data_IF_574045126111
#
_entry.id   IF_574045126111
#
_cell.length_a   1.000
_cell.length_b   1.000
_cell.length_c   1.000
_cell.angle_alpha   90.00
_cell.angle_beta   90.00
_cell.angle_gamma   90.00
#
_symmetry.space_group_name_H-M   'P 1'
#
loop_
_entity.id
_entity.type
_entity.pdbx_description
1 polymer ?
#
# COMPACT_ATOMS: atom_id res chain seq x y z
N UNK A 1 12.47 -4.34 -1.47
CA UNK A 1 12.39 -3.07 -0.43
C UNK A 1 13.79 -3.55 0.34
N UNK A 2 13.86 -4.92 1.24
CA UNK A 2 15.15 -4.82 2.53
C UNK A 2 16.55 -4.30 1.95
N UNK A 3 17.04 -4.37 0.64
CA UNK A 3 18.57 -3.81 0.48
C UNK A 3 18.15 -2.00 0.34
N UNK A 4 17.42 -1.72 -0.16
CA UNK A 4 16.99 -0.34 0.30
C UNK A 4 16.89 0.21 1.56
N UNK A 5 16.05 -0.30 2.81
CA UNK A 5 16.14 0.00 4.08
C UNK A 5 17.42 -0.53 4.85
N UNK A 6 17.86 -1.10 4.40
CA UNK A 6 19.19 -1.40 4.77
C UNK A 6 20.60 -0.46 4.73
N UNK A 7 20.02 0.09 3.33
CA UNK A 7 20.83 1.13 3.42
C UNK A 7 20.53 2.02 3.85
N UNK A 8 19.78 2.86 3.78
CA UNK A 8 18.94 4.29 4.02
C UNK A 8 19.43 4.32 6.27
N UNK A 9 18.99 3.09 6.35
CA UNK A 9 18.35 3.08 7.78
C UNK A 9 19.65 2.54 8.96
N UNK A 10 20.82 1.87 7.71
CA UNK A 10 22.13 1.35 8.52
C UNK A 10 23.29 2.54 8.72
N UNK A 11 22.95 3.70 7.70
CA UNK A 11 24.08 4.91 8.00
C UNK A 11 23.88 6.18 8.78
N UNK A 12 24.66 6.10 9.76
CA UNK A 12 24.38 6.78 11.02
C UNK A 12 24.18 8.22 10.00
N UNK A 13 23.40 8.86 11.20
CA UNK A 13 23.08 10.48 10.64
C UNK A 13 22.39 10.95 9.21
N UNK A 14 21.96 9.89 8.54
CA UNK A 14 20.63 10.37 6.98
C UNK A 14 19.62 9.85 7.85
N UNK A 15 18.81 9.48 8.57
CA UNK A 15 17.72 9.61 8.80
C UNK A 15 16.77 8.79 10.05
N UNK A 16 16.41 9.58 10.89
CA UNK A 16 15.94 8.19 12.03
C UNK A 16 14.88 7.99 11.56
N UNK A 17 14.54 6.49 12.05
CA UNK A 17 13.43 5.72 11.73
C UNK A 17 12.11 5.96 11.74
N UNK A 18 11.43 6.76 12.76
CA UNK A 18 10.52 7.11 13.08
C UNK A 18 10.21 8.51 11.89
N UNK A 19 11.04 8.89 11.22
CA UNK A 19 10.54 9.68 9.82
C UNK A 19 10.73 9.57 8.50
N UNK A 20 10.38 7.63 8.70
CA UNK A 20 10.35 6.87 7.53
C UNK A 20 9.20 6.61 7.49
N UNK A 21 8.23 6.22 6.09
CA UNK A 21 7.19 5.81 5.85
C UNK A 21 7.19 4.74 4.54
N UNK A 22 6.76 4.38 4.47
CA UNK A 22 7.11 3.41 2.83
C UNK A 22 5.88 3.58 2.04
N UNK A 23 5.47 3.80 0.73
CA UNK A 23 4.49 4.11 -0.25
C UNK A 23 4.76 2.53 -1.09
N UNK A 24 4.13 1.48 -1.22
CA UNK A 24 4.38 0.43 -2.14
C UNK A 24 2.95 0.34 -3.34
N UNK A 25 3.67 0.40 -4.66
CA UNK A 25 2.56 -0.38 -5.40
C UNK A 25 2.75 -1.40 -5.93
N UNK A 26 0.94 -2.09 -6.21
CA UNK A 26 0.79 -3.30 -6.18
C UNK A 26 1.30 -3.99 -7.32
N UNK A 27 2.25 -2.74 -8.47
CA UNK A 27 2.65 -3.21 -9.90
C UNK A 27 3.43 -4.79 -9.50
N UNK A 28 3.28 -5.73 -10.02
CA UNK A 28 3.98 -7.30 -9.83
C UNK A 28 3.17 -7.92 -8.31
N UNK A 29 2.25 -7.52 -7.78
CA UNK A 29 2.05 -8.37 -6.39
C UNK A 29 2.78 -8.39 -5.24
N UNK A 30 3.87 -7.01 -5.17
CA UNK A 30 4.58 -7.88 -3.99
C UNK A 30 4.46 -6.27 -2.81
N UNK A 31 3.35 -5.71 -2.93
CA UNK A 31 3.46 -4.36 -2.19
C UNK A 31 3.04 -4.95 -1.04
N UNK A 32 2.57 -5.76 -0.65
CA UNK A 32 2.39 -6.19 0.77
C UNK A 32 3.40 -6.75 1.76
N UNK A 33 4.20 -8.01 0.50
CA UNK A 33 5.52 -8.26 1.38
C UNK A 33 6.56 -7.24 1.93
N UNK A 34 6.69 -6.57 0.57
CA UNK A 34 7.20 -5.23 0.81
C UNK A 34 7.03 -4.37 2.37
N UNK A 35 5.63 -4.16 2.60
CA UNK A 35 5.30 -3.36 3.66
C UNK A 35 5.66 -4.35 4.86
N UNK A 36 5.56 -5.91 4.55
CA UNK A 36 5.87 -6.78 5.68
C UNK A 36 7.33 -6.64 6.19
N UNK A 37 8.08 -6.70 5.17
CA UNK A 37 9.79 -6.50 5.26
C UNK A 37 10.03 -4.96 6.13
N UNK A 38 9.45 -3.68 5.77
CA UNK A 38 9.31 -2.85 6.26
C UNK A 38 9.25 -2.83 7.56
N UNK A 39 8.00 -3.46 8.05
CA UNK A 39 7.38 -3.33 9.20
C UNK A 39 8.05 -3.92 10.45
N UNK A 40 8.37 -5.70 10.39
CA UNK A 40 8.82 -6.91 10.86
C UNK A 40 10.35 -6.68 10.99
N UNK A 41 11.19 -6.31 9.95
CA UNK A 41 12.74 -6.11 10.03
C UNK A 41 13.04 -4.99 10.62
N UNK A 42 12.90 -3.40 9.85
CA UNK A 42 13.46 -2.43 9.71
C UNK A 42 12.07 -1.55 10.72
N UNK A 43 11.17 -2.15 11.23
CA UNK A 43 10.47 -1.33 12.34
C UNK A 43 10.29 0.45 12.21
N UNK A 44 9.68 -0.01 10.73
CA UNK A 44 8.69 1.34 10.10
C UNK A 44 7.51 1.06 10.80
N UNK A 45 6.88 2.31 10.68
CA UNK A 45 5.50 2.36 11.61
C UNK A 45 4.59 3.19 10.94
N UNK A 46 4.43 3.51 9.79
CA UNK A 46 4.23 4.51 8.95
C UNK A 46 4.01 3.67 7.29
N UNK A 47 2.66 3.50 6.66
CA UNK A 47 2.61 3.05 5.48
C UNK A 47 1.43 3.78 4.45
N UNK A 48 1.81 4.13 3.15
CA UNK A 48 1.19 4.97 2.58
C UNK A 48 0.36 3.86 2.15
N UNK A 49 -1.08 4.54 1.71
CA UNK A 49 -2.14 3.22 0.90
C UNK A 49 -3.14 4.26 0.42
N UNK A 50 -3.90 3.41 -0.71
CA UNK A 50 -4.94 4.74 -1.60
C UNK A 50 -6.13 3.38 -1.36
N UNK A 51 -7.54 3.97 -0.77
CA UNK A 51 -8.46 3.07 -0.66
C UNK A 51 -8.81 2.68 -2.39
N UNK A 52 -9.51 1.88 -1.88
CA UNK A 52 -9.79 0.94 -3.17
C UNK A 52 -8.44 0.78 -4.48
N UNK A 53 -7.41 0.86 -3.82
CA UNK A 53 -6.19 1.05 -4.60
C UNK A 53 -6.07 1.99 -6.00
N UNK A 54 -6.72 3.05 -5.85
CA UNK A 54 -6.89 4.15 -6.56
C UNK A 54 -5.41 4.63 -6.97
N UNK A 55 -5.25 5.40 -8.45
CA UNK A 55 -4.09 5.66 -9.35
C UNK A 55 -3.20 4.50 -9.81
N UNK A 56 -3.03 4.67 -11.02
CA UNK A 56 -2.53 3.47 -11.69
C UNK A 56 -0.88 3.83 -12.38
N UNK A 57 -0.06 2.86 -12.74
CA UNK A 57 1.27 3.52 -12.91
C UNK A 57 1.12 4.19 -14.16
N UNK A 58 1.77 5.54 -14.19
CA UNK A 58 1.80 5.61 -15.64
C UNK A 58 3.07 5.27 -16.39
N UNK A 59 3.95 4.82 -16.12
CA UNK A 59 5.28 3.71 -16.35
C UNK A 59 5.04 2.43 -16.67
N UNK A 60 3.63 1.47 -16.51
CA UNK A 60 3.46 0.27 -16.49
C UNK A 60 2.14 -0.14 -17.56
N UNK A 61 1.60 0.55 -18.00
CA UNK A 61 1.23 0.85 -19.16
C UNK A 61 -0.35 1.22 -18.68
N UNK A 62 -1.51 1.59 -19.53
CA UNK A 62 -2.96 1.69 -19.16
C UNK A 62 -3.38 0.45 -18.50
N UNK A 63 -4.07 1.12 -17.24
CA UNK A 63 -4.53 -0.09 -16.14
C UNK A 63 -3.33 -0.81 -15.34
N UNK A 64 -2.45 -0.68 -15.58
CA UNK A 64 -1.40 -1.39 -14.50
C UNK A 64 -1.70 -1.02 -13.14
N UNK A 65 -1.98 -1.60 -12.16
CA UNK A 65 -2.24 -1.38 -10.65
C UNK A 65 -0.85 -0.79 -10.48
N UNK A 66 -1.27 0.54 -9.64
CA UNK A 66 -0.45 1.75 -9.13
C UNK A 66 -0.56 1.14 -8.08
N UNK A 67 -1.01 1.99 -6.82
CA UNK A 67 -1.21 2.24 -5.30
C UNK A 67 -1.58 0.41 -4.54
N UNK A 68 -1.27 -0.03 -3.63
CA UNK A 68 -2.02 -0.64 -3.25
C UNK A 68 -3.11 -0.12 -2.47
N UNK A 69 -4.09 -1.27 -2.00
CA UNK A 69 -5.40 -0.64 -1.54
C UNK A 69 -5.17 -0.91 -0.11
N UNK A 70 -6.15 0.48 0.44
CA UNK A 70 -5.63 0.42 2.17
C UNK A 70 -6.96 -0.80 2.35
N UNK A 71 -7.68 -1.40 2.31
CA UNK A 71 -8.44 -2.56 2.35
C UNK A 71 -7.45 -3.90 2.62
N UNK A 72 -6.32 -4.16 1.47
CA UNK A 72 -5.60 -4.97 1.60
C UNK A 72 -4.77 -5.01 2.59
N UNK A 73 -4.08 -4.14 3.39
CA UNK A 73 -3.40 -2.97 4.17
C UNK A 73 -3.87 -3.48 5.12
N UNK A 74 -5.13 -2.98 5.68
CA UNK A 74 -5.99 -3.14 6.75
C UNK A 74 -5.71 -5.02 6.96
N UNK A 75 -6.08 -5.86 6.04
CA UNK A 75 -6.70 -7.12 5.96
C UNK A 75 -5.02 -7.83 6.71
N UNK A 76 -4.17 -7.20 5.82
CA UNK A 76 -2.95 -8.28 5.91
C UNK A 76 -2.41 -7.68 7.28
N UNK A 77 -2.04 -6.20 8.06
CA UNK A 77 -1.41 -5.61 8.66
C UNK A 77 -2.79 -6.11 10.35
N UNK A 78 -4.21 -6.58 10.05
CA UNK A 78 -4.82 -6.92 10.96
C UNK A 78 -4.48 -8.71 11.77
N UNK A 79 -4.24 -9.40 10.02
CA UNK A 79 -4.24 -10.61 10.70
C UNK A 79 -2.64 -11.04 10.91
N UNK A 80 -1.92 -10.34 11.20
CA UNK A 80 -0.48 -10.14 11.83
C UNK A 80 -0.44 -9.58 12.90
N UNK A 81 -1.59 -9.23 13.54
CA UNK A 81 -2.06 -8.92 14.91
C UNK A 81 -1.52 -7.02 15.19
N UNK A 82 -1.34 -6.61 13.72
CA UNK A 82 -0.72 -4.94 14.36
C UNK A 82 -1.50 -4.30 14.83
N UNK A 83 -0.91 -3.36 15.48
CA UNK A 83 -2.58 -1.94 16.32
C UNK A 83 -1.76 -1.17 15.69
N UNK A 84 -3.17 -0.21 15.17
CA UNK A 84 -3.17 1.17 14.55
C UNK A 84 -3.19 2.10 16.06
N UNK A 85 -2.34 3.50 16.16
CA UNK A 85 -2.78 4.86 16.44
C UNK A 85 -3.88 5.07 17.10
N UNK A 86 -5.01 5.27 15.74
CA UNK A 86 -6.37 5.52 16.22
C UNK A 86 -7.12 4.24 15.70
N UNK A 87 -8.16 4.21 16.19
CA UNK A 87 -9.54 3.17 16.06
C UNK A 87 -10.02 3.66 14.44
N UNK A 88 -9.70 2.85 13.30
CA UNK A 88 -9.82 2.74 12.27
C UNK A 88 -11.21 2.35 11.78
N UNK A 89 -12.34 2.79 11.27
CA UNK A 89 -13.68 2.34 10.59
C UNK A 89 -13.61 1.61 9.66
N UNK A 90 -13.52 0.35 9.87
CA UNK A 90 -12.73 -0.73 8.32
C UNK A 90 -14.10 -0.64 7.64
N UNK A 91 -15.66 -0.90 8.09
CA UNK A 91 -16.77 -0.91 7.17
C UNK A 91 -16.68 0.58 6.30
N UNK A 92 -16.57 1.72 7.06
CA UNK A 92 -16.75 2.52 5.79
C UNK A 92 -15.76 2.77 4.85
N UNK A 93 -14.45 2.26 5.44
CA UNK A 93 -13.12 2.13 4.51
C UNK A 93 -13.74 1.69 3.30
N UNK A 94 -14.31 0.08 3.60
CA UNK A 94 -14.36 -1.25 2.63
C UNK A 94 -15.81 -0.49 1.81
N UNK A 95 -17.06 0.48 2.26
CA UNK A 95 -17.76 1.01 1.73
C UNK A 95 -17.43 1.72 0.56
N UNK A 96 -16.44 2.90 1.17
CA UNK A 96 -16.17 3.88 0.23
C UNK A 96 -15.28 3.48 -0.80
N UNK A 97 -14.38 2.26 -0.73
CA UNK A 97 -13.67 1.41 -1.55
C UNK A 97 -14.14 0.78 -3.15
N UNK A 98 -15.85 0.07 -2.36
CA UNK A 98 -16.54 -0.60 -3.40
C UNK A 98 -17.03 0.57 -3.90
N UNK A 99 -17.61 1.86 -3.50
CA UNK A 99 -18.13 2.86 -4.60
C UNK A 99 -17.23 3.64 -5.01
N UNK A 100 -16.46 4.09 -4.71
CA UNK A 100 -14.78 4.30 -5.73
C UNK A 100 -14.54 3.50 -6.98
N UNK A 101 -14.72 2.28 -6.67
CA UNK A 101 -14.59 1.29 -7.67
C UNK A 101 -15.48 0.86 -8.66
N UNK A 102 -16.78 1.64 -7.96
CA UNK A 102 -18.13 1.21 -9.36
C UNK A 102 -18.17 3.00 -10.18
N UNK A 103 -17.36 4.03 -9.76
CA UNK A 103 -17.53 5.00 -10.52
C UNK A 103 -17.44 4.21 -12.11
N UNK A 104 -17.53 5.11 -12.96
CA UNK A 104 -17.26 4.71 -14.57
C UNK A 104 -16.13 5.38 -15.11
N UNK A 105 -15.72 5.93 -14.65
CA UNK A 105 -14.52 7.09 -14.64
C UNK A 105 -13.28 6.40 -14.23
N UNK A 106 -13.38 5.23 -13.13
CA UNK A 106 -12.20 4.50 -13.32
C UNK A 106 -11.83 3.14 -14.35
N UNK A 107 -12.27 3.61 -15.53
CA UNK A 107 -12.76 2.12 -16.61
C UNK A 107 -11.11 1.80 -17.16
N UNK A 108 -9.97 2.76 -17.01
CA UNK A 108 -9.00 2.39 -17.83
C UNK A 108 -8.28 1.55 -17.26
N UNK A 109 -9.01 1.37 -15.81
CA UNK A 109 -7.94 -0.18 -15.02
C UNK A 109 -9.41 -1.27 -15.14
N UNK A 110 -10.36 -0.79 -15.80
CA UNK A 110 -10.96 -2.31 -15.47
C UNK A 110 -11.04 -2.55 -16.96
N UNK A 111 -10.77 -2.08 -17.79
CA UNK A 111 -11.04 -2.68 -19.73
C UNK A 111 -9.98 -3.30 -19.92
N UNK A 112 -9.51 -4.40 -19.13
CA UNK A 112 -8.66 -5.30 -19.80
C UNK A 112 -8.59 -6.96 -18.75
N UNK A 113 -10.27 -7.02 -18.23
CA UNK A 113 -9.95 -8.15 -16.87
C UNK A 113 -11.46 -8.91 -17.68
N UNK A 114 -12.39 -8.85 -18.87
CA UNK A 114 -13.18 -9.33 -19.55
C UNK A 114 -12.48 -9.52 -21.05
N UNK A 115 -11.66 -11.17 -20.84
CA UNK A 115 -12.07 -11.62 -21.73
C UNK A 115 -12.05 -13.58 -21.64
#
# INVERSE_FOLDING_TARGET
>A
MDRLLSVLLNRVGVCPREAIAVHCHETGGKALENISVALDRYGVRVVDSAVGGLGGCPYAGPGAPGNVSTEAVLTHLTSKGYRFSAPINTVEIFKIGSWIRSLKDFSPVNRFFTS
#
